data_IF_153031961318
#
_entry.id   IF_153031961318
#
_cell.length_a   1.000
_cell.length_b   1.000
_cell.length_c   1.000
_cell.angle_alpha   90.00
_cell.angle_beta   90.00
_cell.angle_gamma   90.00
#
_symmetry.space_group_name_H-M   'P 1'
#
loop_
_entity.id
_entity.type
_entity.pdbx_description
1 polymer ?
#
# COMPACT_ATOMS: atom_id res chain seq x y z
N UNK A 1 -20.33 21.02 17.08
CA UNK A 1 -19.26 21.19 17.66
C UNK A 1 -18.97 22.72 16.78
N UNK A 2 -19.19 24.10 17.14
CA UNK A 2 -19.11 24.92 16.52
C UNK A 2 -17.25 25.13 16.18
N UNK A 3 -17.68 25.51 14.65
CA UNK A 3 -16.25 25.42 14.41
C UNK A 3 -15.51 26.70 15.12
N UNK A 4 -14.15 26.79 15.38
CA UNK A 4 -13.61 27.81 15.82
C UNK A 4 -12.81 28.41 14.68
N UNK A 5 -13.43 29.48 14.20
CA UNK A 5 -12.98 30.08 12.85
C UNK A 5 -11.89 31.11 13.43
N UNK A 6 -10.74 30.80 12.85
CA UNK A 6 -9.28 31.42 13.36
C UNK A 6 -9.60 33.15 12.33
N UNK A 7 -9.39 33.95 12.94
CA UNK A 7 -9.15 35.40 12.18
C UNK A 7 -7.52 35.76 12.42
N UNK A 8 -7.08 35.80 11.28
CA UNK A 8 -5.60 36.43 11.19
C UNK A 8 -5.19 37.28 9.74
N UNK A 9 -4.37 37.97 9.60
CA UNK A 9 -3.53 38.76 8.52
C UNK A 9 -2.29 37.94 8.06
N UNK A 10 -2.57 38.05 6.58
CA UNK A 10 -1.45 37.60 5.57
C UNK A 10 0.03 38.28 5.83
N UNK A 11 0.75 37.88 5.76
CA UNK A 11 2.33 38.98 5.39
C UNK A 11 3.13 38.80 4.33
N UNK A 12 3.39 39.28 3.58
CA UNK A 12 4.23 39.58 2.88
C UNK A 12 5.25 39.53 2.63
N UNK A 13 5.99 38.30 2.02
CA UNK A 13 6.86 38.12 2.12
C UNK A 13 7.26 38.72 0.43
N UNK A 14 8.53 39.94 0.62
CA UNK A 14 9.07 40.65 -0.41
C UNK A 14 10.05 40.12 -1.68
N UNK A 15 10.64 38.63 -0.94
CA UNK A 15 11.46 38.30 -1.83
C UNK A 15 11.35 37.63 -2.32
N UNK A 16 10.07 36.05 -1.81
CA UNK A 16 9.95 35.14 -2.18
C UNK A 16 8.20 34.91 -3.08
N UNK A 17 7.96 36.54 -2.54
CA UNK A 17 6.47 36.78 -3.62
C UNK A 17 4.86 35.38 -2.86
N UNK A 18 5.56 35.24 -1.55
CA UNK A 18 4.86 34.48 -0.70
C UNK A 18 3.87 35.53 0.17
N UNK A 19 2.50 35.18 0.14
CA UNK A 19 1.92 35.64 1.48
C UNK A 19 2.12 34.42 2.10
N UNK A 20 2.06 34.91 3.88
CA UNK A 20 1.93 33.89 5.01
C UNK A 20 1.16 33.82 5.67
N UNK A 21 1.03 32.68 6.69
CA UNK A 21 0.43 33.00 7.93
C UNK A 21 1.04 32.03 8.90
N UNK A 22 1.59 32.11 10.31
CA UNK A 22 1.85 30.92 11.11
C UNK A 22 0.68 30.68 11.98
N UNK A 23 0.65 29.54 11.65
CA UNK A 23 -0.11 28.52 12.28
C UNK A 23 0.07 28.39 13.68
N UNK A 24 -1.25 28.73 14.40
CA UNK A 24 -1.45 28.59 15.96
C UNK A 24 -0.83 27.61 16.27
N UNK A 25 0.30 27.69 17.06
CA UNK A 25 1.11 26.63 18.42
C UNK A 25 -0.61 25.68 19.17
N UNK A 26 -0.19 24.67 19.33
CA UNK A 26 -1.12 23.64 19.82
C UNK A 26 -0.11 22.80 21.05
N UNK A 27 -0.56 23.22 22.42
CA UNK A 27 0.35 22.21 23.07
C UNK A 27 -0.04 20.63 23.03
N UNK A 28 0.94 20.13 23.27
CA UNK A 28 1.40 18.74 22.88
C UNK A 28 2.37 18.23 24.07
N UNK A 29 2.12 16.88 24.32
CA UNK A 29 3.09 15.69 24.91
C UNK A 29 4.62 15.90 24.46
N UNK A 30 5.27 15.48 25.16
CA UNK A 30 6.88 15.46 25.19
C UNK A 30 6.58 14.45 24.33
N UNK A 31 8.05 14.16 22.91
CA UNK A 31 8.07 13.72 21.53
C UNK A 31 7.07 13.38 20.91
N UNK A 32 5.78 14.18 20.91
CA UNK A 32 4.90 14.51 19.90
C UNK A 32 4.83 15.40 19.40
N UNK A 33 4.24 15.75 17.81
CA UNK A 33 4.10 17.24 17.68
C UNK A 33 2.92 17.37 16.32
N UNK A 34 2.55 18.20 16.40
CA UNK A 34 1.28 18.71 15.63
C UNK A 34 1.89 18.65 14.06
N UNK A 35 0.83 17.83 13.14
CA UNK A 35 0.98 17.57 11.35
C UNK A 35 -0.07 18.01 11.07
N UNK A 36 0.06 19.28 10.04
CA UNK A 36 -0.50 19.91 9.57
C UNK A 36 -1.10 19.58 7.95
N UNK A 37 -1.93 19.46 7.53
CA UNK A 37 -2.71 19.65 5.65
C UNK A 37 -3.24 20.16 5.35
N UNK A 38 -4.21 20.59 4.76
CA UNK A 38 -4.69 21.78 4.30
C UNK A 38 -5.66 20.67 3.76
N UNK A 39 -6.81 20.92 4.07
CA UNK A 39 -8.11 20.28 3.79
C UNK A 39 -8.27 20.12 2.42
N UNK A 40 -8.79 19.00 1.96
CA UNK A 40 -9.20 18.39 0.35
C UNK A 40 -9.96 19.56 -0.10
N UNK A 41 -11.08 19.92 0.19
CA UNK A 41 -12.12 20.95 -0.24
C UNK A 41 -11.38 22.11 -0.53
N UNK A 42 -10.63 22.77 0.38
CA UNK A 42 -10.10 24.04 0.18
C UNK A 42 -8.36 23.58 -0.06
N UNK A 43 -8.22 23.23 -1.07
CA UNK A 43 -7.60 22.73 -1.88
C UNK A 43 -7.51 24.15 -3.28
N UNK A 44 -7.25 25.36 -3.00
CA UNK A 44 -6.87 26.23 -4.54
C UNK A 44 -5.82 26.06 -4.57
N UNK A 45 -5.38 26.66 -5.81
CA UNK A 45 -3.82 26.02 -7.06
C UNK A 45 -3.27 27.21 -6.39
N UNK A 46 -3.10 27.92 -5.25
CA UNK A 46 -2.48 28.43 -4.52
C UNK A 46 -1.50 28.53 -3.57
N UNK A 47 -2.34 27.58 -2.64
CA UNK A 47 -2.04 27.52 -1.32
C UNK A 47 -0.94 26.13 -0.85
N UNK A 48 -0.38 26.46 -0.35
CA UNK A 48 0.49 25.46 0.24
C UNK A 48 0.90 25.31 1.88
N UNK A 49 1.92 24.51 2.24
CA UNK A 49 2.28 24.85 3.86
C UNK A 49 4.02 24.94 3.61
N UNK A 50 4.52 25.56 4.80
CA UNK A 50 5.96 25.19 4.40
C UNK A 50 6.52 24.09 4.46
N UNK A 51 8.02 23.59 4.27
CA UNK A 51 8.36 22.48 4.55
C UNK A 51 8.31 21.74 5.83
N UNK A 52 8.65 22.83 7.14
CA UNK A 52 8.22 22.49 8.46
C UNK A 52 6.39 22.42 8.66
N UNK A 53 5.96 22.95 8.22
CA UNK A 53 4.48 22.80 7.80
C UNK A 53 4.00 23.98 9.01
N UNK A 54 4.45 24.67 9.43
CA UNK A 54 4.34 25.93 10.42
C UNK A 54 3.81 27.00 9.60
N UNK A 55 3.73 27.36 8.39
CA UNK A 55 3.10 28.18 7.40
C UNK A 55 2.72 27.93 6.57
N UNK A 56 1.99 28.28 6.62
CA UNK A 56 0.44 27.92 5.36
C UNK A 56 0.95 29.54 4.73
N UNK A 57 0.97 28.95 3.27
CA UNK A 57 1.86 29.78 1.90
C UNK A 57 1.04 29.49 0.92
N UNK A 58 0.77 30.96 0.35
CA UNK A 58 0.03 31.09 -0.98
C UNK A 58 0.49 32.20 -1.53
N UNK A 59 0.58 32.19 -2.98
CA UNK A 59 1.72 32.51 -4.12
C UNK A 59 0.83 34.50 -4.18
N UNK A 60 1.81 34.89 -4.47
CA UNK A 60 0.87 35.89 -4.72
C UNK A 60 1.01 36.62 -5.91
N UNK A 61 -0.03 36.66 -6.37
CA UNK A 61 -0.91 36.88 -7.63
C UNK A 61 -2.09 38.17 -7.42
N UNK A 62 -2.27 38.58 -8.45
CA UNK A 62 -2.88 39.55 -9.25
C UNK A 62 -4.68 39.39 -8.71
N UNK A 63 -4.54 37.95 -8.37
CA UNK A 63 -6.26 37.12 -8.14
C UNK A 63 -6.13 37.34 -7.22
N UNK A 64 -5.18 37.08 -6.24
CA UNK A 64 -5.27 36.98 -4.46
C UNK A 64 -6.82 37.57 -4.06
N UNK A 65 -7.68 36.92 -3.28
CA UNK A 65 -8.77 36.90 -2.44
C UNK A 65 -8.45 37.86 -1.93
N UNK A 66 -8.90 39.08 -1.34
CA UNK A 66 -8.88 39.66 -0.39
C UNK A 66 -8.69 39.43 1.18
N UNK A 67 -9.99 38.13 0.83
CA UNK A 67 -10.18 37.24 2.42
C UNK A 67 -10.34 35.89 1.66
N UNK A 68 -9.18 34.82 2.08
CA UNK A 68 -9.40 34.04 2.18
C UNK A 68 -10.00 32.72 3.50
N UNK A 69 -10.84 31.61 3.07
CA UNK A 69 -11.36 30.72 4.03
C UNK A 69 -10.58 29.62 3.79
N UNK A 70 -9.95 29.03 4.53
CA UNK A 70 -8.95 27.29 4.38
C UNK A 70 -9.30 26.62 5.51
N UNK A 71 -9.29 25.35 5.72
CA UNK A 71 -9.55 24.63 6.44
C UNK A 71 -8.32 23.52 6.48
N UNK A 72 -7.65 23.27 7.76
CA UNK A 72 -6.13 23.13 8.36
C UNK A 72 -6.47 21.87 8.83
N UNK A 73 -6.68 19.96 8.88
CA UNK A 73 -6.26 19.30 9.74
C UNK A 73 -5.34 19.51 9.89
N UNK A 74 -4.97 19.25 11.38
CA UNK A 74 -3.99 19.04 12.53
C UNK A 74 -3.99 17.36 13.11
N UNK A 75 -3.15 16.75 13.25
CA UNK A 75 -2.99 15.32 13.36
C UNK A 75 -1.95 15.86 14.40
N UNK A 76 -1.92 15.03 15.90
CA UNK A 76 -0.63 14.50 16.43
C UNK A 76 -0.20 13.52 15.84
N UNK A 77 1.31 13.37 15.62
CA UNK A 77 2.61 12.71 15.77
C UNK A 77 3.50 12.43 16.26
N UNK A 78 4.51 11.71 16.42
CA UNK A 78 5.36 11.18 16.97
C UNK A 78 6.53 12.23 16.18
N UNK A 79 7.25 12.86 16.80
CA UNK A 79 8.42 14.00 16.48
C UNK A 79 9.56 13.20 15.81
N UNK A 80 9.42 11.32 15.86
CA UNK A 80 10.64 10.38 15.38
C UNK A 80 9.91 10.79 13.93
N UNK A 81 8.99 10.78 13.57
CA UNK A 81 8.24 10.47 11.79
C UNK A 81 8.91 12.14 11.41
N UNK A 82 9.03 12.81 11.66
CA UNK A 82 9.91 13.81 10.95
C UNK A 82 11.38 13.99 10.51
N UNK A 83 11.93 12.85 10.97
CA UNK A 83 13.19 12.19 10.64
C UNK A 83 13.52 11.28 9.78
N UNK A 84 12.12 9.74 10.32
CA UNK A 84 12.52 8.59 9.53
C UNK A 84 11.61 8.64 8.75
N UNK A 85 11.96 8.15 7.65
CA UNK A 85 11.47 7.52 6.50
C UNK A 85 11.07 6.64 5.87
N UNK A 86 9.93 6.28 5.19
CA UNK A 86 9.49 5.37 4.70
C UNK A 86 10.15 4.12 4.37
N UNK A 87 11.05 4.09 3.65
CA UNK A 87 12.17 2.94 3.74
C UNK A 87 12.70 2.71 4.59
N UNK A 88 12.65 3.06 6.15
CA UNK A 88 13.93 3.00 7.23
C UNK A 88 13.01 2.10 8.18
N UNK A 89 11.41 1.54 7.53
CA UNK A 89 11.36 0.63 8.97
C UNK A 89 11.11 -0.54 7.91
N UNK A 90 10.91 -1.21 8.74
CA UNK A 90 10.39 -2.85 8.08
C UNK A 90 8.88 -3.39 8.75
N UNK A 91 7.81 -3.80 7.68
CA UNK A 91 6.21 -4.40 8.41
C UNK A 91 6.47 -5.59 7.59
N UNK A 92 5.57 -6.38 7.86
CA UNK A 92 5.25 -7.82 7.59
C UNK A 92 4.01 -7.71 7.05
N UNK A 93 3.71 -8.68 5.80
CA UNK A 93 2.91 -9.18 5.00
C UNK A 93 2.53 -10.05 4.82
N UNK A 94 1.09 -10.80 4.29
CA UNK A 94 0.83 -11.90 3.52
C UNK A 94 1.00 -12.17 2.42
N UNK A 95 1.45 -13.64 2.19
CA UNK A 95 1.66 -14.11 0.60
C UNK A 95 0.35 -14.49 0.10
N UNK A 96 -0.38 -14.36 -0.59
CA UNK A 96 -1.81 -14.45 -1.37
C UNK A 96 -3.17 -13.87 -0.38
N UNK A 97 -2.65 -13.02 -0.20
CA UNK A 97 -3.70 -12.47 1.42
C UNK A 97 -5.12 -12.81 1.36
N UNK A 98 -5.55 -13.07 0.34
CA UNK A 98 -7.14 -13.80 0.09
C UNK A 98 -7.33 -14.43 0.26
N UNK A 99 -6.37 -15.69 0.11
CA UNK A 99 -6.40 -17.33 0.45
C UNK A 99 -7.29 -17.61 1.08
N UNK A 100 -8.30 -18.68 0.80
CA UNK A 100 -9.17 -20.11 1.53
C UNK A 100 -8.61 -21.13 0.72
N UNK A 101 -8.36 -22.27 1.09
CA UNK A 101 -8.10 -23.73 1.14
C UNK A 101 -9.66 -23.96 0.19
N UNK A 102 -9.17 -24.68 -0.74
CA UNK A 102 -9.61 -25.02 -1.42
C UNK A 102 -10.94 -26.03 -0.87
N UNK A 103 -12.15 -26.29 -1.55
CA UNK A 103 -13.28 -26.87 -0.51
C UNK A 103 -12.40 -28.46 -0.17
N UNK A 104 -13.04 -29.28 0.39
CA UNK A 104 -12.16 -30.70 0.86
C UNK A 104 -12.42 -31.31 -0.48
N UNK A 105 -13.61 -32.14 -1.13
CA UNK A 105 -14.16 -32.67 -2.32
C UNK A 105 -13.10 -32.18 -3.27
N UNK A 106 -13.04 -30.77 -3.27
CA UNK A 106 -12.38 -30.34 -4.79
C UNK A 106 -10.62 -30.40 -4.33
N UNK A 107 -10.10 -30.46 -3.15
CA UNK A 107 -9.03 -30.78 -2.49
C UNK A 107 -8.36 -31.70 -2.88
N UNK A 108 -9.38 -33.33 -3.10
CA UNK A 108 -9.22 -34.05 -3.00
C UNK A 108 -9.00 -34.64 -4.93
N UNK A 109 -9.29 -34.04 -5.44
CA UNK A 109 -9.24 -33.74 -7.08
C UNK A 109 -7.68 -33.23 -6.95
N UNK A 110 -7.57 -31.93 -7.02
CA UNK A 110 -6.11 -31.74 -6.57
C UNK A 110 -4.82 -32.09 -6.22
N UNK A 111 -5.10 -33.14 -4.93
CA UNK A 111 -4.13 -34.04 -4.24
C UNK A 111 -4.09 -35.13 -5.57
N UNK A 112 -5.25 -35.64 -6.27
CA UNK A 112 -5.10 -36.78 -7.04
C UNK A 112 -4.00 -36.56 -8.29
N UNK A 113 -4.07 -35.15 -8.83
CA UNK A 113 -3.79 -34.73 -9.99
C UNK A 113 -1.89 -33.91 -9.82
N UNK A 114 -2.16 -33.15 -8.76
CA UNK A 114 -1.21 -32.18 -8.31
C UNK A 114 -0.74 -32.32 -7.05
N UNK A 115 -0.07 -33.15 -6.36
CA UNK A 115 -0.23 -34.05 -4.80
C UNK A 115 0.52 -32.23 -4.24
N UNK A 116 1.93 -31.72 -4.84
CA UNK A 116 2.85 -30.68 -4.56
C UNK A 116 2.09 -29.52 -4.58
N UNK A 117 1.04 -29.24 -4.90
CA UNK A 117 0.51 -28.44 -5.17
C UNK A 117 -0.72 -27.77 -4.19
N UNK A 118 -1.97 -29.42 -4.12
CA UNK A 118 -2.48 -29.25 -3.30
C UNK A 118 -1.53 -28.96 -1.21
N UNK A 119 -0.82 -29.47 -1.31
CA UNK A 119 0.08 -28.95 -0.11
C UNK A 119 0.65 -27.76 0.22
N UNK A 120 0.67 -27.05 -0.92
CA UNK A 120 1.06 -25.39 -0.96
C UNK A 120 -0.18 -24.61 -0.85
N UNK A 121 -1.17 -25.27 -0.73
CA UNK A 121 -2.69 -24.36 -1.04
C UNK A 121 -3.89 -24.60 0.19
N UNK A 122 -3.05 -25.51 0.76
CA UNK A 122 -3.90 -26.24 2.40
C UNK A 122 -4.12 -25.22 3.08
N UNK A 123 -4.57 -23.87 3.11
CA UNK A 123 -4.45 -22.87 4.16
C UNK A 123 -5.25 -22.06 4.27
N UNK A 124 -5.42 -21.36 5.00
CA UNK A 124 -6.66 -20.11 5.13
C UNK A 124 -6.15 -18.94 5.61
N UNK A 125 -6.36 -17.59 4.80
CA UNK A 125 -5.78 -16.58 5.80
C UNK A 125 -7.21 -16.01 6.43
N UNK A 126 -6.97 -15.25 7.34
CA UNK A 126 -8.04 -14.15 8.05
C UNK A 126 -8.34 -13.47 6.90
N UNK A 127 -9.48 -12.46 7.07
CA UNK A 127 -10.18 -11.49 6.43
C UNK A 127 -9.20 -10.38 6.35
N UNK A 128 -8.84 -9.48 4.99
CA UNK A 128 -8.02 -8.61 5.14
C UNK A 128 -8.31 -7.90 6.48
N UNK A 129 -9.03 -7.10 6.68
CA UNK A 129 -9.20 -6.04 7.95
C UNK A 129 -8.74 -7.26 9.32
N UNK A 130 -8.85 -8.31 9.15
CA UNK A 130 -8.53 -8.79 10.82
C UNK A 130 -7.10 -9.27 10.73
N UNK A 131 -6.26 -9.65 9.44
CA UNK A 131 -5.20 -9.40 9.59
C UNK A 131 -4.47 -8.11 9.51
N UNK A 132 -4.86 -6.96 9.16
CA UNK A 132 -4.77 -5.28 9.31
C UNK A 132 -4.63 -5.29 11.58
N UNK A 133 -6.34 -6.06 12.26
CA UNK A 133 -6.66 -5.29 13.07
C UNK A 133 -5.92 -6.11 14.24
N UNK A 134 -5.58 -7.55 14.13
CA UNK A 134 -5.77 -8.72 14.90
C UNK A 134 -3.75 -8.88 14.84
N UNK A 135 -3.50 -9.00 13.49
CA UNK A 135 -1.86 -9.74 13.20
C UNK A 135 -0.89 -8.53 12.79
N UNK A 136 -1.32 -7.13 12.56
CA UNK A 136 -0.60 -6.02 12.59
C UNK A 136 0.23 -6.08 11.31
N UNK A 137 -0.59 -6.72 10.21
CA UNK A 137 -0.20 -7.10 8.86
C UNK A 137 -0.59 -5.36 8.32
N UNK A 138 1.07 -5.29 7.60
CA UNK A 138 0.88 -3.98 6.41
C UNK A 138 1.42 -4.04 5.26
N UNK A 139 1.41 -5.46 4.47
CA UNK A 139 1.55 -5.87 3.38
C UNK A 139 0.31 -6.53 2.99
N UNK A 140 0.07 -6.49 2.15
CA UNK A 140 -1.10 -7.44 0.97
C UNK A 140 -0.49 -7.62 0.11
N UNK A 141 -0.84 -8.99 -0.31
CA UNK A 141 -0.61 -9.43 -1.94
C UNK A 141 -1.61 -9.83 -2.51
N UNK A 142 -2.35 -9.62 -3.92
CA UNK A 142 -3.45 -10.13 -4.59
C UNK A 142 -3.48 -10.12 -6.09
N UNK A 143 -3.82 -11.52 -6.06
CA UNK A 143 -3.73 -12.22 -7.67
C UNK A 143 -4.49 -12.03 -8.80
N UNK A 144 -4.70 -10.57 -9.69
CA UNK A 144 -6.00 -10.67 -10.25
C UNK A 144 -5.80 -11.11 -11.64
N UNK A 145 -7.47 -10.91 -12.29
CA UNK A 145 -8.06 -11.81 -13.31
C UNK A 145 -8.47 -10.45 -13.66
N UNK A 146 -8.56 -10.23 -15.21
CA UNK A 146 -8.86 -9.19 -15.39
C UNK A 146 -10.45 -9.95 -16.57
N UNK A 147 -11.69 -9.94 -15.77
CA UNK A 147 -12.70 -10.48 -16.23
C UNK A 147 -13.91 -9.41 -17.09
N UNK A 148 -12.96 -9.47 -18.47
CA UNK A 148 -13.75 -8.50 -19.05
C UNK A 148 -15.26 -8.26 -19.42
N UNK A 149 -15.97 -8.81 -19.49
CA UNK A 149 -17.29 -9.31 -19.52
C UNK A 149 -17.71 -9.28 -18.63
N UNK A 150 -17.46 -9.77 -17.03
CA UNK A 150 -17.94 -10.65 -16.12
C UNK A 150 -18.12 -12.07 -16.32
N UNK A 151 -18.39 -12.92 -15.24
CA UNK A 151 -19.24 -14.29 -15.41
C UNK A 151 -17.88 -15.37 -15.96
N UNK A 152 -16.74 -14.99 -16.19
CA UNK A 152 -15.84 -16.09 -16.80
C UNK A 152 -15.14 -17.16 -15.50
N UNK A 153 -15.92 -16.37 -14.15
CA UNK A 153 -15.31 -17.21 -12.93
C UNK A 153 -16.04 -17.17 -12.18
N UNK A 154 -17.08 -17.26 -12.11
CA UNK A 154 -18.77 -17.36 -11.50
C UNK A 154 -19.10 -18.92 -11.49
N UNK A 155 -18.84 -19.42 -12.08
CA UNK A 155 -18.91 -21.66 -12.08
C UNK A 155 -17.62 -21.87 -12.05
N UNK A 156 -16.81 -21.91 -11.13
CA UNK A 156 -15.81 -22.83 -11.12
C UNK A 156 -15.97 -24.41 -11.22
N UNK A 157 -15.39 -25.46 -12.10
CA UNK A 157 -15.43 -26.49 -12.54
C UNK A 157 -15.32 -27.41 -11.41
N UNK A 158 -14.59 -27.26 -10.32
CA UNK A 158 -13.73 -27.86 -9.36
C UNK A 158 -14.79 -28.26 -8.45
N UNK A 159 -16.04 -27.98 -7.97
CA UNK A 159 -16.80 -28.30 -7.61
C UNK A 159 -18.05 -29.26 -8.18
N UNK A 160 -17.94 -28.75 -9.41
CA UNK A 160 -18.83 -29.43 -10.19
C UNK A 160 -18.65 -30.92 -10.26
N UNK A 161 -17.18 -31.24 -10.76
CA UNK A 161 -16.37 -32.30 -11.24
C UNK A 161 -16.47 -33.31 -9.43
N UNK A 162 -16.28 -32.40 -8.38
CA UNK A 162 -16.31 -32.70 -7.33
C UNK A 162 -17.39 -33.49 -6.55
N UNK A 163 -18.91 -33.29 -7.64
CA UNK A 163 -19.84 -33.71 -7.67
C UNK A 163 -20.99 -33.40 -6.37
N UNK A 164 -20.44 -31.99 -6.02
CA UNK A 164 -20.87 -31.43 -5.05
C UNK A 164 -22.40 -30.41 -5.50
N UNK A 165 -23.34 -30.69 -4.89
CA UNK A 165 -24.44 -29.51 -4.51
C UNK A 165 -24.45 -29.07 -3.58
N UNK A 166 -25.29 -27.89 -3.94
CA UNK A 166 -25.07 -26.90 -3.45
C UNK A 166 -24.22 -26.38 -2.32
N UNK A 167 -22.82 -26.30 -2.57
CA UNK A 167 -21.54 -26.18 -1.98
C UNK A 167 -21.45 -24.72 -1.80
N UNK A 168 -21.76 -23.44 -2.34
CA UNK A 168 -22.08 -22.21 -2.46
C UNK A 168 -22.33 -21.64 -1.28
N UNK A 169 -23.57 -22.70 -0.60
CA UNK A 169 -24.27 -22.24 0.84
C UNK A 169 -23.79 -22.74 2.25
N UNK A 170 -22.28 -23.34 2.25
CA UNK A 170 -21.10 -23.36 2.82
C UNK A 170 -20.37 -22.42 2.46
N UNK A 171 -20.13 -21.72 1.14
CA UNK A 171 -19.07 -20.78 0.82
C UNK A 171 -19.75 -19.56 0.74
N UNK A 172 -20.15 -18.38 1.74
CA UNK A 172 -21.12 -17.66 1.45
C UNK A 172 -19.73 -16.85 1.09
N UNK A 173 -18.73 -16.37 1.53
CA UNK A 173 -17.45 -15.72 0.64
C UNK A 173 -17.42 -15.38 -0.60
N UNK A 174 -18.07 -16.63 -1.22
CA UNK A 174 -18.44 -16.70 -3.08
C UNK A 174 -19.53 -15.97 -3.78
N UNK A 175 -18.88 -14.35 -3.69
CA UNK A 175 -19.97 -13.85 -4.17
C UNK A 175 -20.06 -13.93 -5.59
N UNK A 176 -21.04 -14.86 -6.20
CA UNK A 176 -21.30 -15.37 -7.84
C UNK A 176 -21.90 -13.87 -8.65
N UNK A 177 -22.96 -12.98 -7.91
CA UNK A 177 -23.30 -11.69 -8.17
C UNK A 177 -22.29 -10.94 -8.70
N UNK A 178 -20.91 -10.79 -7.77
CA UNK A 178 -20.06 -9.70 -8.21
C UNK A 178 -19.03 -10.80 -9.10
N UNK A 179 -18.98 -12.14 -9.18
CA UNK A 179 -18.01 -12.96 -10.19
C UNK A 179 -18.70 -12.68 -11.44
N UNK A 180 -20.25 -12.03 -11.73
CA UNK A 180 -20.53 -11.92 -12.61
C UNK A 180 -20.61 -10.46 -13.27
N UNK A 181 -20.12 -9.65 -12.83
CA UNK A 181 -19.75 -8.24 -13.40
C UNK A 181 -18.62 -8.49 -13.73
N UNK A 182 -18.62 -7.56 -14.87
CA UNK A 182 -17.08 -7.12 -15.25
C UNK A 182 -16.22 -6.47 -14.47
N UNK A 183 -14.68 -6.41 -14.50
CA UNK A 183 -13.82 -6.38 -13.33
C UNK A 183 -12.87 -7.09 -12.78
N UNK A 184 -11.79 -6.18 -12.36
CA UNK A 184 -10.35 -7.39 -11.76
C UNK A 184 -10.94 -8.22 -10.76
N UNK A 185 -10.91 -9.72 -10.69
CA UNK A 185 -11.12 -10.74 -9.65
C UNK A 185 -9.88 -11.13 -9.41
N UNK A 186 -10.31 -11.60 -7.72
CA UNK A 186 -9.15 -11.74 -6.92
C UNK A 186 -9.13 -13.65 -6.90
N UNK A 187 -8.26 -14.37 -7.71
CA UNK A 187 -7.92 -15.74 -7.72
C UNK A 187 -6.44 -16.37 -7.96
N UNK A 188 -6.55 -17.57 -6.86
CA UNK A 188 -5.36 -18.28 -6.91
C UNK A 188 -5.32 -18.61 -8.02
N UNK A 189 -6.06 -19.52 -8.80
CA UNK A 189 -6.16 -20.66 -9.70
C UNK A 189 -7.33 -20.90 -9.80
N UNK A 190 -8.03 -20.70 -11.69
CA UNK A 190 -9.17 -20.76 -11.74
C UNK A 190 -9.93 -22.32 -11.57
N UNK A 191 -10.98 -22.09 -11.92
CA UNK A 191 -11.83 -23.88 -11.77
C UNK A 191 -11.69 -24.63 -10.02
N UNK A 192 -10.52 -24.25 -9.58
CA UNK A 192 -9.72 -25.22 -8.28
C UNK A 192 -9.62 -24.57 -7.49
N UNK A 193 -8.67 -23.50 -7.59
CA UNK A 193 -8.38 -22.61 -6.05
C UNK A 193 -8.66 -21.32 -6.41
N UNK A 194 -9.90 -21.07 -6.25
CA UNK A 194 -10.54 -19.73 -6.69
C UNK A 194 -10.92 -18.95 -5.27
N UNK A 195 -11.16 -19.41 -4.37
CA UNK A 195 -11.77 -19.21 -3.16
C UNK A 195 -11.16 -18.14 -2.38
N UNK A 196 -11.61 -16.36 -2.14
CA UNK A 196 -11.20 -15.34 -1.66
C UNK A 196 -12.44 -14.94 -0.39
N UNK A 197 -11.40 -14.31 0.18
CA UNK A 197 -11.79 -13.74 1.45
C UNK A 197 -12.73 -12.35 0.69
N UNK A 198 -12.29 -11.95 -0.41
CA UNK A 198 -12.55 -10.57 -1.07
C UNK A 198 -12.38 -10.68 -2.50
N UNK A 199 -13.26 -11.50 -3.09
CA UNK A 199 -13.57 -11.72 -4.54
C UNK A 199 -13.17 -11.13 -5.80
N UNK A 200 -13.55 -9.71 -5.47
CA UNK A 200 -13.23 -8.93 -6.31
C UNK A 200 -12.06 -7.61 -5.84
N UNK A 201 -11.39 -6.99 -6.88
CA UNK A 201 -10.85 -5.79 -6.65
C UNK A 201 -10.80 -4.78 -6.10
N UNK A 202 -12.23 -4.18 -6.26
CA UNK A 202 -13.30 -3.20 -5.24
C UNK A 202 -13.33 -3.13 -4.11
N UNK A 203 -14.00 -4.98 -4.02
CA UNK A 203 -13.78 -5.03 -2.54
C UNK A 203 -12.76 -5.00 -1.69
N UNK A 204 -11.77 -5.52 -1.86
CA UNK A 204 -10.31 -5.75 -1.21
C UNK A 204 -9.64 -4.07 -1.14
N UNK A 205 -9.79 -3.45 -1.86
CA UNK A 205 -9.46 -2.10 -1.99
C UNK A 205 -10.36 -1.19 -0.77
N UNK A 206 -12.00 -1.53 -0.92
CA UNK A 206 -12.91 -0.69 -0.61
C UNK A 206 -12.60 -1.06 1.23
N UNK A 207 -12.48 -2.47 1.39
CA UNK A 207 -12.28 -3.18 2.81
C UNK A 207 -10.97 -2.74 2.99
N UNK A 208 -10.03 -2.37 3.05
CA UNK A 208 -8.61 -1.70 3.02
C UNK A 208 -8.54 -0.24 3.45
N UNK A 209 -9.24 0.44 3.18
CA UNK A 209 -9.37 2.07 2.85
C UNK A 209 -10.21 2.69 3.61
N UNK A 210 -11.78 1.86 3.80
CA UNK A 210 -12.20 1.93 5.22
C UNK A 210 -11.60 1.83 6.48
N UNK A 211 -10.85 0.76 6.62
CA UNK A 211 -10.15 0.81 7.68
C UNK A 211 -8.77 1.25 8.01
N UNK A 212 -8.13 1.88 6.85
CA UNK A 212 -7.18 3.29 6.73
C UNK A 212 -7.80 4.48 7.32
N UNK A 213 -9.36 4.64 7.00
CA UNK A 213 -9.87 5.83 7.12
C UNK A 213 -10.19 6.19 8.60
N UNK A 214 -10.32 5.10 9.35
CA UNK A 214 -10.55 4.90 10.28
C UNK A 214 -9.09 5.12 11.47
N UNK A 215 -8.20 4.58 10.78
CA UNK A 215 -6.79 4.15 11.51
C UNK A 215 -5.75 5.23 10.70
N UNK A 216 -6.57 6.41 10.56
CA UNK A 216 -5.51 7.66 9.93
C UNK A 216 -4.00 7.78 10.42
N UNK A 217 -3.38 7.23 11.26
CA UNK A 217 -1.72 6.87 11.67
C UNK A 217 -1.35 5.84 11.22
N UNK A 218 -1.82 4.60 10.93
CA UNK A 218 -1.16 2.87 10.33
C UNK A 218 0.06 3.41 9.45
N UNK A 219 1.21 2.50 9.86
CA UNK A 219 2.14 2.61 8.83
C UNK A 219 1.94 2.36 7.48
N UNK A 220 2.53 2.47 6.35
CA UNK A 220 1.79 2.97 5.25
C UNK A 220 1.49 1.26 4.98
N UNK A 221 0.93 0.89 4.18
CA UNK A 221 0.51 -0.32 3.47
C UNK A 221 1.02 -0.32 2.36
N UNK A 222 1.32 -1.50 1.99
CA UNK A 222 1.64 -2.34 0.20
C UNK A 222 0.12 -3.15 0.06
N UNK A 223 0.11 -2.87 -1.04
CA UNK A 223 -0.65 -3.69 -1.94
C UNK A 223 0.33 -4.00 -3.58
N UNK A 224 0.59 -5.24 -2.50
CA UNK A 224 0.96 -5.70 -4.19
C UNK A 224 0.09 -6.79 -4.90
N UNK A 225 0.42 -6.49 -6.43
CA UNK A 225 -0.64 -6.97 -7.08
C UNK A 225 0.46 -7.90 -7.91
N UNK A 226 -0.36 -8.91 -8.36
CA UNK A 226 0.22 -9.97 -8.80
C UNK A 226 -1.25 -10.02 -10.10
N UNK A 227 -0.50 -9.71 -11.31
CA UNK A 227 -1.33 -9.47 -12.62
C UNK A 227 -1.37 -11.50 -13.14
N UNK A 228 -2.72 -11.64 -13.26
CA UNK A 228 -2.62 -12.99 -13.53
C UNK A 228 -3.20 -13.35 -15.29
N UNK A 229 -2.58 -14.37 -16.15
CA UNK A 229 -3.25 -14.62 -18.05
C UNK A 229 -4.69 -13.58 -17.72
N UNK A 230 -4.91 -13.00 -18.55
CA UNK A 230 -6.15 -12.38 -18.71
C UNK A 230 -7.33 -13.82 -19.64
N UNK A 231 -8.31 -13.38 -19.61
CA UNK A 231 -9.02 -14.57 -20.48
C UNK A 231 -10.27 -13.34 -21.12
N UNK A 232 -9.91 -13.18 -22.47
CA UNK A 232 -10.72 -12.50 -23.34
C UNK A 232 -11.92 -13.62 -24.04
N UNK A 233 -13.18 -13.87 -23.75
CA UNK A 233 -14.36 -14.01 -24.65
C UNK A 233 -14.94 -14.36 -25.93
N UNK A 234 -13.80 -14.36 -26.60
CA UNK A 234 -13.76 -14.73 -28.41
C UNK A 234 -13.29 -16.22 -28.67
N UNK A 235 -13.38 -16.75 -29.45
CA UNK A 235 -13.19 -18.14 -30.01
C UNK A 235 -12.40 -18.82 -30.00
N UNK A 236 -11.13 -17.38 -29.55
CA UNK A 236 -9.95 -17.66 -29.37
C UNK A 236 -9.30 -17.88 -27.69
N UNK A 237 -9.24 -18.73 -27.20
CA UNK A 237 -8.57 -18.63 -25.89
C UNK A 237 -7.47 -18.52 -25.90
N UNK A 238 -7.00 -17.37 -25.90
CA UNK A 238 -5.79 -16.98 -26.39
C UNK A 238 -5.52 -16.40 -24.70
N UNK A 239 -4.98 -17.03 -23.62
CA UNK A 239 -4.27 -16.07 -22.64
C UNK A 239 -3.46 -15.36 -22.67
N UNK A 240 -3.70 -14.34 -22.67
CA UNK A 240 -2.58 -12.91 -22.77
C UNK A 240 -1.80 -12.72 -21.39
N UNK A 241 -0.56 -12.25 -21.37
CA UNK A 241 -0.50 -10.99 -20.42
C UNK A 241 -0.98 -9.53 -20.52
N UNK A 242 -1.34 -8.76 -19.35
CA UNK A 242 -1.72 -7.84 -19.01
C UNK A 242 -1.47 -6.74 -19.93
N UNK A 243 -1.99 -6.04 -20.82
CA UNK A 243 -1.67 -5.09 -21.63
C UNK A 243 -1.75 -3.89 -20.99
N UNK A 244 -2.19 -2.96 -22.09
CA UNK A 244 -1.98 -1.55 -21.70
C UNK A 244 -3.49 -1.16 -21.18
N UNK A 245 -4.42 -1.67 -22.26
CA UNK A 245 -5.90 -1.26 -21.61
C UNK A 245 -6.16 -1.93 -19.93
N UNK A 246 -5.49 -2.92 -19.92
CA UNK A 246 -5.66 -3.95 -18.82
C UNK A 246 -5.77 -3.33 -17.57
N UNK A 247 -3.95 -2.43 -18.01
CA UNK A 247 -3.67 -1.91 -16.88
C UNK A 247 -4.55 -0.38 -16.94
N UNK A 248 -5.06 -0.30 -17.74
CA UNK A 248 -6.06 1.63 -17.52
C UNK A 248 -7.04 1.03 -16.35
N UNK A 249 -7.89 -0.26 -16.92
CA UNK A 249 -8.94 -0.30 -16.07
C UNK A 249 -8.48 -1.02 -14.97
N UNK A 250 -7.27 -1.40 -14.57
CA UNK A 250 -6.26 -1.85 -13.01
C UNK A 250 -6.46 -0.63 -12.46
N UNK A 251 -5.67 0.60 -12.95
CA UNK A 251 -5.93 1.75 -12.68
C UNK A 251 -7.53 2.72 -12.05
N UNK A 252 -7.97 2.34 -12.90
CA UNK A 252 -9.25 3.09 -12.77
C UNK A 252 -9.82 2.38 -11.52
N UNK A 253 -10.04 1.26 -11.46
CA UNK A 253 -10.41 0.43 -10.04
C UNK A 253 -10.12 1.03 -8.66
N UNK A 254 -8.48 0.89 -8.82
CA UNK A 254 -7.71 1.84 -8.11
C UNK A 254 -8.18 3.41 -7.39
N UNK A 255 -8.45 3.93 -8.62
CA UNK A 255 -8.95 5.54 -8.48
C UNK A 255 -10.42 5.41 -7.70
N UNK A 256 -11.47 4.85 -8.42
CA UNK A 256 -13.15 4.88 -8.03
C UNK A 256 -12.93 4.37 -6.83
N UNK A 257 -12.29 3.75 -5.62
CA UNK A 257 -12.09 3.01 -4.35
C UNK A 257 -10.94 4.24 -3.51
N UNK A 258 -10.05 4.38 -3.64
CA UNK A 258 -8.45 5.06 -3.11
C UNK A 258 -8.26 6.26 -3.75
N UNK A 259 -8.46 7.65 -3.20
CA UNK A 259 -8.02 8.78 -3.31
C UNK A 259 -6.37 8.97 -3.98
N UNK A 260 -6.42 9.94 -4.63
CA UNK A 260 -5.15 10.23 -4.96
C UNK A 260 -3.71 10.06 -4.37
N UNK A 261 -4.54 11.30 -2.95
CA UNK A 261 -3.88 11.93 -1.82
C UNK A 261 -2.82 10.29 -1.02
N UNK A 262 -4.36 9.57 -1.02
CA UNK A 262 -4.08 8.56 0.13
C UNK A 262 -2.49 7.31 -0.62
N UNK A 263 -2.15 7.45 -2.10
CA UNK A 263 -1.30 6.44 -2.63
C UNK A 263 0.06 7.35 -2.59
N UNK A 264 0.84 6.76 -2.26
CA UNK A 264 2.64 7.39 -2.21
C UNK A 264 2.83 6.55 -3.58
N UNK A 265 3.23 7.76 -4.83
CA UNK A 265 3.12 7.23 -6.40
C UNK A 265 4.30 7.23 -6.49
N UNK A 266 4.69 6.56 -7.38
CA UNK A 266 6.24 6.81 -8.19
C UNK A 266 7.04 8.39 -8.66
N UNK A 267 5.90 9.14 -8.83
CA UNK A 267 6.16 10.36 -8.97
C UNK A 267 5.99 11.34 -7.77
N UNK A 268 5.47 11.23 -6.50
CA UNK A 268 5.76 11.43 -5.52
C UNK A 268 7.00 11.48 -4.83
N UNK A 269 8.00 10.42 -5.20
CA UNK A 269 9.29 9.68 -4.46
C UNK A 269 10.20 10.62 -5.74
N UNK A 270 9.71 10.72 -6.80
CA UNK A 270 10.45 10.86 -7.67
C UNK A 270 11.11 12.50 -7.57
N UNK A 271 9.48 13.29 -6.93
CA UNK A 271 9.68 14.80 -6.59
C UNK A 271 10.88 15.62 -8.14
N UNK A 272 11.49 16.65 -7.81
CA UNK A 272 12.10 17.33 -9.06
C UNK A 272 13.74 16.45 -9.40
N UNK A 273 13.43 15.84 -9.40
CA UNK A 273 14.66 14.40 -9.63
C UNK A 273 14.33 14.03 -11.13
N UNK A 274 15.04 14.11 -12.20
CA UNK A 274 15.60 13.58 -13.52
C UNK A 274 14.35 12.55 -13.71
N UNK A 275 14.99 11.30 -12.74
CA UNK A 275 14.55 10.16 -12.44
C UNK A 275 13.83 9.69 -11.05
N UNK A 276 12.98 8.32 -10.64
CA UNK A 276 12.84 8.35 -9.72
C UNK A 276 14.41 7.31 -9.25
N UNK A 277 15.23 6.80 -9.62
CA UNK A 277 16.44 5.80 -9.30
C UNK A 277 16.95 6.78 -8.74
N UNK A 278 16.77 8.18 -9.14
CA UNK A 278 17.91 9.69 -8.53
C UNK A 278 17.82 9.84 -7.67
N UNK A 279 15.89 10.45 -6.89
CA UNK A 279 15.42 10.61 -5.76
C UNK A 279 15.73 9.59 -4.71
N UNK A 280 15.62 8.28 -5.27
CA UNK A 280 15.99 7.16 -3.85
C UNK A 280 17.48 7.17 -3.71
N UNK A 281 18.46 7.12 -4.56
CA UNK A 281 19.57 7.30 -4.22
C UNK A 281 20.06 8.74 -3.39
N UNK A 282 19.90 9.45 -3.30
CA UNK A 282 19.62 10.54 -2.53
C UNK A 282 19.44 10.35 -1.45
N UNK A 283 18.37 9.56 -1.27
CA UNK A 283 17.33 8.67 -0.11
C UNK A 283 16.06 10.06 0.37
N UNK A 284 15.39 10.36 -0.87
CA UNK A 284 14.26 11.40 -0.85
C UNK A 284 13.16 10.20 -1.09
N UNK A 285 13.47 9.33 -0.25
CA UNK A 285 11.85 8.61 0.25
C UNK A 285 10.87 9.49 1.00
N UNK A 286 9.55 9.51 1.02
CA UNK A 286 8.61 10.38 1.98
C UNK A 286 9.30 10.18 3.69
N UNK A 287 8.99 11.37 4.26
CA UNK A 287 9.12 11.06 5.33
C UNK A 287 7.88 9.99 6.32
N UNK A 288 8.02 9.64 7.36
CA UNK A 288 7.07 8.76 7.74
C UNK A 288 5.45 9.50 8.43
N UNK A 289 5.90 10.63 8.76
CA UNK A 289 4.93 11.69 8.82
C UNK A 289 3.92 11.88 7.91
N UNK A 290 4.47 11.55 6.26
CA UNK A 290 3.74 12.12 5.03
C UNK A 290 3.03 10.95 4.53
N UNK A 291 3.96 9.57 5.48
CA UNK A 291 3.36 7.95 4.92
C UNK A 291 2.04 7.66 5.58
N UNK A 292 1.86 7.58 6.88
CA UNK A 292 1.32 7.07 7.87
C UNK A 292 -0.52 7.86 6.79
N UNK A 293 -1.10 6.72 7.15
CA UNK A 293 -2.68 6.78 6.61
C UNK A 293 -2.51 6.48 5.03
N UNK A 294 -1.16 6.02 4.20
CA UNK A 294 -1.16 5.71 2.89
C UNK A 294 -0.66 4.51 2.49
N UNK A 295 -1.45 4.26 1.17
CA UNK A 295 -0.71 2.92 0.47
C UNK A 295 -0.06 3.45 -0.35
N UNK A 296 1.25 1.93 -0.99
CA UNK A 296 1.85 1.88 -1.64
C UNK A 296 1.32 1.03 -2.75
N UNK A 297 1.67 0.82 -3.75
CA UNK A 297 1.05 0.43 -4.95
C UNK A 297 2.39 -0.79 -5.63
N UNK A 298 2.60 -1.73 -5.97
CA UNK A 298 3.49 -2.31 -6.58
C UNK A 298 3.23 -3.78 -7.20
N UNK A 299 3.60 -3.79 -8.84
CA UNK A 299 3.11 -4.75 -8.85
C UNK A 299 4.40 -5.76 -9.21
N UNK A 300 4.26 -7.12 -8.52
CA UNK A 300 4.62 -8.32 -8.47
C UNK A 300 5.27 -8.81 -9.77
N UNK A 301 4.46 -8.45 -10.96
CA UNK A 301 5.60 -9.03 -12.11
C UNK A 301 6.52 -8.33 -12.66
N UNK A 302 7.17 -9.47 -13.35
CA UNK A 302 8.83 -8.79 -14.12
C UNK A 302 8.18 -9.27 -15.72
N UNK A 303 9.08 -9.12 -16.61
CA UNK A 303 9.28 -9.13 -18.11
C UNK A 303 7.70 -8.57 -18.47
N UNK A 304 6.65 -8.96 -19.05
CA UNK A 304 6.25 -8.88 -20.24
C UNK A 304 4.64 -8.12 -19.69
N UNK A 305 4.72 -8.14 -18.58
CA UNK A 305 3.48 -7.25 -17.69
C UNK A 305 4.08 -6.23 -17.20
N UNK A 306 5.55 -6.11 -16.97
CA UNK A 306 6.45 -4.81 -16.14
C UNK A 306 6.33 -3.93 -17.56
N UNK A 307 7.04 -4.87 -18.88
CA UNK A 307 7.56 -3.76 -20.02
C UNK A 307 6.21 -3.22 -20.67
N UNK A 308 4.84 -3.51 -20.60
CA UNK A 308 3.31 -3.58 -20.91
C UNK A 308 3.03 -1.98 -19.90
N UNK A 309 3.10 -2.60 -18.72
CA UNK A 309 3.01 -1.40 -17.82
C UNK A 309 3.99 -0.11 -18.30
N UNK A 310 5.38 -0.28 -18.22
CA UNK A 310 6.34 0.56 -18.27
C UNK A 310 5.99 1.48 -20.18
N UNK A 311 5.54 0.62 -20.91
CA UNK A 311 5.05 1.49 -22.18
C UNK A 311 3.54 2.34 -21.92
N UNK A 312 3.09 2.19 -21.06
CA UNK A 312 1.73 2.69 -20.87
C UNK A 312 2.59 3.91 -20.01
N UNK A 313 2.95 3.93 -19.00
CA UNK A 313 3.84 5.32 -18.08
C UNK A 313 5.31 4.79 -18.20
N UNK A 314 6.08 5.64 -19.28
CA UNK A 314 7.42 5.85 -19.68
C UNK A 314 8.11 6.47 -18.40
N UNK A 315 8.95 6.04 -18.06
CA UNK A 315 9.40 6.45 -16.57
C UNK A 315 8.89 6.64 -15.33
N UNK A 316 7.82 5.42 -15.42
CA UNK A 316 6.71 5.63 -14.56
C UNK A 316 5.93 6.96 -14.03
N UNK A 317 5.75 8.22 -15.18
CA UNK A 317 5.40 9.09 -14.82
C UNK A 317 4.03 9.10 -14.98
N UNK A 318 3.06 9.92 -13.87
CA UNK A 318 1.68 9.36 -13.43
C UNK A 318 1.26 7.62 -13.53
N UNK A 319 2.16 6.72 -13.44
CA UNK A 319 1.98 5.65 -13.01
C UNK A 319 1.60 5.50 -11.45
N UNK A 320 0.56 4.37 -10.93
CA UNK A 320 0.06 4.39 -9.42
C UNK A 320 0.87 3.75 -9.15
N UNK A 321 1.72 2.90 -9.82
CA UNK A 321 2.33 1.59 -9.34
C UNK A 321 3.81 1.37 -9.84
N UNK A 322 4.60 1.20 -8.37
CA UNK A 322 5.86 0.78 -8.79
C UNK A 322 6.12 -0.32 -9.36
N UNK A 323 7.45 -0.36 -10.29
CA UNK A 323 7.85 -1.81 -10.89
C UNK A 323 8.93 -2.25 -10.33
N UNK A 324 9.35 -3.42 -10.59
CA UNK A 324 10.42 -4.47 -9.82
C UNK A 324 11.26 -4.05 -11.10
N UNK A 325 11.94 -3.06 -11.06
CA UNK A 325 13.02 -3.10 -12.86
C UNK A 325 14.55 -3.01 -12.48
N UNK A 326 15.57 -3.95 -12.97
CA UNK A 326 16.67 -4.03 -12.78
C UNK A 326 17.08 -2.77 -12.07
N UNK A 327 18.38 -2.62 -11.18
CA UNK A 327 18.50 -1.77 -10.56
C UNK A 327 19.74 -1.04 -11.06
N UNK A 328 19.13 0.92 -11.14
CA UNK A 328 19.82 2.24 -12.21
C UNK A 328 19.31 2.33 -12.94
N UNK A 329 18.36 1.30 -13.37
CA UNK A 329 17.33 1.80 -14.49
C UNK A 329 16.61 2.91 -14.01
N UNK A 330 16.41 4.04 -15.03
CA UNK A 330 15.66 5.48 -14.00
C UNK A 330 14.14 5.20 -13.43
N UNK A 331 13.35 4.05 -13.58
CA UNK A 331 11.93 3.84 -13.11
C UNK A 331 12.48 3.24 -11.73
N UNK A 332 13.97 2.43 -11.70
CA UNK A 332 13.96 1.47 -10.38
C UNK A 332 14.02 2.12 -9.09
N UNK A 333 12.96 1.82 -7.97
CA UNK A 333 12.82 2.11 -6.75
C UNK A 333 12.55 1.31 -5.92
N UNK A 334 11.10 0.52 -6.46
CA UNK A 334 10.90 -1.11 -5.77
C UNK A 334 11.66 -2.28 -6.06
N UNK A 335 12.13 -3.25 -5.64
CA UNK A 335 12.38 -4.30 -5.89
C UNK A 335 12.41 -5.49 -5.48
N UNK A 336 11.16 -6.71 -5.79
CA UNK A 336 11.14 -7.81 -5.97
C UNK A 336 12.20 -8.68 -6.03
N UNK A 337 12.64 -9.32 -4.63
CA UNK A 337 13.68 -10.01 -4.16
C UNK A 337 13.49 -10.94 -2.93
N UNK A 338 12.79 -12.17 -3.46
CA UNK A 338 12.19 -13.18 -2.71
C UNK A 338 12.78 -14.03 -2.09
N UNK A 339 14.18 -14.60 -2.32
CA UNK A 339 14.77 -15.51 -2.17
C UNK A 339 15.60 -14.70 -0.88
N UNK A 340 15.69 -14.46 0.40
CA UNK A 340 16.87 -13.69 1.54
C UNK A 340 17.90 -14.96 1.62
N UNK A 341 17.55 -15.98 1.41
CA UNK A 341 19.21 -17.04 1.51
C UNK A 341 19.24 -16.63 0.94
N UNK A 342 20.14 -16.97 -0.79
CA UNK A 342 20.62 -16.63 -1.98
C UNK A 342 21.00 -15.58 -1.91
N UNK A 343 20.06 -14.29 -1.81
CA UNK A 343 20.30 -13.14 -2.13
C UNK A 343 20.93 -11.72 -0.82
N UNK A 344 20.86 -12.68 0.43
CA UNK A 344 21.45 -11.76 1.71
C UNK A 344 21.88 -10.01 1.61
N UNK A 345 22.90 -10.81 1.19
CA UNK A 345 24.22 -9.57 0.90
C UNK A 345 23.66 -8.83 -0.28
N UNK A 346 23.05 -8.94 -1.06
CA UNK A 346 22.52 -8.42 -2.28
C UNK A 346 21.40 -7.17 -1.81
N UNK A 347 20.55 -7.69 -1.05
CA UNK A 347 19.48 -7.00 -0.44
C UNK A 347 19.92 -6.06 -0.13
N UNK A 348 20.90 -6.34 1.05
CA UNK A 348 22.00 -5.61 2.26
C UNK A 348 22.63 -4.15 1.40
N UNK A 349 22.68 -4.42 -0.14
CA UNK A 349 23.59 -3.83 -0.94
C UNK A 349 22.58 -2.40 -1.44
N UNK A 350 21.30 -3.25 -1.79
CA UNK A 350 20.35 -2.46 -2.33
C UNK A 350 19.14 -1.58 -0.97
N UNK A 351 19.26 -2.12 -0.15
CA UNK A 351 18.80 -1.30 1.00
C UNK A 351 19.47 -0.24 1.20
N UNK A 352 21.11 -0.35 1.23
CA UNK A 352 21.87 1.40 1.31
C UNK A 352 21.66 1.70 -0.07
N UNK A 353 22.10 1.53 -0.82
CA UNK A 353 21.36 2.43 -2.20
C UNK A 353 20.27 3.01 -2.29
N UNK A 354 18.94 2.71 -1.16
CA UNK A 354 17.67 3.45 -0.78
C UNK A 354 16.56 2.55 -1.75
N UNK A 355 16.71 1.52 -2.17
CA UNK A 355 15.47 0.58 -2.44
C UNK A 355 14.48 0.61 -1.75
N UNK A 356 13.23 0.17 -2.00
CA UNK A 356 12.60 -0.21 -1.18
C UNK A 356 12.64 -2.05 -1.79
N UNK A 357 12.35 -2.52 -0.68
CA UNK A 357 12.48 -4.22 -0.92
C UNK A 357 11.33 -4.74 -0.45
N UNK A 358 10.57 -5.62 -1.49
CA UNK A 358 9.79 -7.44 -0.78
C UNK A 358 10.52 -8.12 -0.68
N UNK A 359 10.79 -8.67 0.54
CA UNK A 359 10.95 -10.39 0.13
C UNK A 359 9.93 -11.51 1.11
N UNK A 360 10.83 -12.95 1.12
CA UNK A 360 9.66 -13.95 1.86
C UNK A 360 10.74 -13.76 3.36
N UNK A 361 9.92 -14.58 4.40
CA UNK A 361 10.15 -15.05 5.41
C UNK A 361 10.07 -16.89 5.33
N UNK A 362 9.08 -17.10 4.11
CA UNK A 362 8.73 -19.01 4.08
C UNK A 362 8.15 -18.55 2.83
N UNK A 363 8.61 -20.45 2.18
CA UNK A 363 8.14 -20.11 0.96
C UNK A 363 7.14 -22.01 1.04
N UNK A 364 6.11 -21.91 0.10
CA UNK A 364 5.72 -23.46 -0.44
C UNK A 364 5.22 -23.98 1.47
N UNK A 365 5.14 -23.60 2.08
CA UNK A 365 4.86 -23.80 3.61
C UNK A 365 5.43 -24.68 4.02
N UNK A 366 6.78 -24.50 3.65
CA UNK A 366 8.10 -25.44 4.10
C UNK A 366 8.43 -25.38 5.48
N UNK A 367 8.99 -24.05 5.85
CA UNK A 367 9.47 -23.85 7.13
C UNK A 367 8.11 -23.77 8.44
N UNK A 368 7.11 -24.15 7.92
CA UNK A 368 6.10 -24.22 8.48
C UNK A 368 5.93 -25.73 9.11
N UNK A 369 6.40 -26.27 7.90
CA UNK A 369 6.11 -27.87 8.26
C UNK A 369 7.79 -28.48 9.32
N UNK A 370 8.83 -27.83 9.06
CA UNK A 370 10.05 -28.04 9.72
C UNK A 370 10.45 -27.18 11.07
N UNK A 371 9.53 -26.53 11.02
CA UNK A 371 10.03 -25.36 12.56
C UNK A 371 10.94 -24.49 11.93
N UNK A 372 11.55 -24.12 10.55
CA UNK A 372 12.56 -23.66 10.52
C UNK A 372 12.64 -22.12 10.37
N UNK A 373 13.26 -21.28 11.20
CA UNK A 373 13.07 -19.77 10.92
C UNK A 373 14.62 -19.51 10.58
N UNK A 374 15.53 -20.47 9.65
CA UNK A 374 16.47 -19.82 8.83
C UNK A 374 16.12 -18.25 7.83
N UNK A 375 15.30 -18.70 7.17
CA UNK A 375 14.57 -17.89 6.26
C UNK A 375 13.90 -16.55 6.82
N UNK A 376 13.11 -16.64 7.68
CA UNK A 376 12.78 -15.41 8.06
C UNK A 376 14.06 -14.80 9.03
N UNK A 377 14.88 -15.13 9.53
CA UNK A 377 16.08 -14.74 10.16
C UNK A 377 17.02 -13.33 9.44
N UNK A 378 16.78 -14.48 8.44
CA UNK A 378 17.36 -13.91 7.04
C UNK A 378 16.91 -12.30 6.19
N UNK A 379 15.54 -12.85 6.36
CA UNK A 379 15.10 -11.70 6.08
C UNK A 379 14.94 -10.41 7.07
N UNK A 380 14.50 -10.79 7.90
CA UNK A 380 14.45 -9.91 9.05
C UNK A 380 16.06 -8.72 8.80
N UNK A 381 17.04 -9.72 8.93
CA UNK A 381 18.51 -9.27 9.20
C UNK A 381 18.94 -8.43 7.94
N UNK A 382 18.59 -8.80 6.72
CA UNK A 382 18.90 -8.19 5.45
C UNK A 382 18.57 -6.61 5.14
N UNK A 383 17.54 -6.48 6.02
CA UNK A 383 16.73 -4.72 5.80
C UNK A 383 15.86 -4.81 5.04
N UNK A 384 15.27 -5.98 4.13
CA UNK A 384 14.30 -5.81 3.11
C UNK A 384 12.67 -5.17 4.38
N UNK A 385 12.64 -3.98 3.50
CA UNK A 385 11.28 -3.30 4.38
C UNK A 385 9.78 -4.31 4.50
N UNK A 386 9.53 -4.81 3.19
CA UNK A 386 8.37 -5.72 3.77
C UNK A 386 8.94 -7.14 3.26
N UNK A 387 8.19 -7.81 4.28
CA UNK A 387 8.15 -9.07 4.42
C UNK A 387 7.23 -9.86 4.18
N UNK A 388 7.25 -10.60 3.26
CA UNK A 388 5.93 -11.51 2.92
C UNK A 388 6.31 -12.90 3.91
N UNK A 389 4.90 -13.43 4.45
CA UNK A 389 4.65 -14.75 4.94
C UNK A 389 3.50 -15.27 4.69
N UNK A 390 3.41 -16.96 4.49
CA UNK A 390 2.02 -17.65 4.56
C UNK A 390 1.52 -18.10 6.42
N UNK A 391 2.63 -17.60 7.31
CA UNK A 391 2.35 -18.13 8.25
C UNK A 391 2.36 -16.63 9.47
N UNK A 392 1.41 -15.84 9.03
CA UNK A 392 1.15 -14.49 9.78
C UNK A 392 0.86 -14.98 11.55
N UNK A 393 0.23 -16.04 11.52
CA UNK A 393 -0.19 -16.87 13.07
C UNK A 393 0.02 -18.17 13.00
N UNK A 394 0.05 -19.34 14.04
CA UNK A 394 -0.18 -20.34 14.02
C UNK A 394 -0.72 -20.86 13.29
N UNK A 395 -0.93 -21.79 12.59
CA UNK A 395 -1.58 -22.76 11.87
C UNK A 395 -1.85 -24.43 11.95
N UNK A 396 -3.22 -24.90 12.21
CA UNK A 396 -3.40 -26.09 12.46
C UNK A 396 -2.88 -27.09 11.66
N UNK A 397 -2.51 -28.01 12.00
CA UNK A 397 -1.80 -29.13 10.96
C UNK A 397 0.41 -29.03 10.68
N UNK A 398 0.48 -27.55 11.06
CA UNK A 398 1.51 -26.84 11.22
C UNK A 398 2.25 -27.40 12.48
N UNK A 399 3.75 -26.41 12.39
CA UNK A 399 3.96 -26.61 14.12
C UNK A 399 3.94 -25.26 14.33
N UNK A 400 4.74 -24.33 15.41
CA UNK A 400 4.68 -23.47 15.95
C UNK A 400 5.04 -22.29 15.40
N UNK A 401 5.73 -22.36 14.22
CA UNK A 401 5.86 -21.61 13.27
C UNK A 401 5.22 -20.43 12.85
N UNK A 402 5.59 -19.19 12.92
CA UNK A 402 4.96 -18.08 12.96
C UNK A 402 5.45 -16.74 12.59
N UNK A 403 5.61 -15.64 11.80
CA UNK A 403 6.26 -14.81 11.24
C UNK A 403 5.76 -13.49 11.99
N UNK A 404 5.96 -12.74 13.34
CA UNK A 404 5.24 -11.69 13.50
C UNK A 404 5.99 -10.64 14.48
N UNK A 405 6.21 -9.67 14.67
CA UNK A 405 6.80 -9.19 15.64
C UNK A 405 6.94 -9.07 16.95
N UNK A 406 8.14 -9.19 17.77
CA UNK A 406 7.92 -9.80 19.74
C UNK A 406 6.92 -8.51 19.91
N UNK A 407 6.46 -8.79 20.91
CA UNK A 407 5.19 -8.36 21.90
C UNK A 407 4.06 -7.16 21.41
N UNK A 408 3.68 -7.88 20.28
CA UNK A 408 2.40 -7.17 19.67
C UNK A 408 2.78 -6.32 18.93
N UNK A 409 3.90 -5.81 18.29
CA UNK A 409 4.43 -4.67 17.30
C UNK A 409 3.85 -4.81 15.99
N UNK A 410 3.74 -3.52 15.09
CA UNK A 410 2.81 -3.60 14.22
C UNK A 410 4.16 -3.29 12.91
N UNK A 411 5.08 -2.39 13.31
CA UNK A 411 6.27 -2.54 12.93
C UNK A 411 7.77 -2.27 13.38
N UNK A 412 8.87 -2.63 13.15
CA UNK A 412 10.15 -1.76 13.31
C UNK A 412 10.93 -1.13 12.75
N UNK A 413 11.98 -0.12 13.24
CA UNK A 413 12.89 0.55 12.52
C UNK A 413 13.86 -0.41 11.92
N UNK A 414 14.23 -0.33 10.53
CA UNK A 414 14.91 -1.52 9.92
C UNK A 414 16.41 -1.31 10.63
N UNK A 415 16.71 -2.51 10.56
CA UNK A 415 18.35 -2.83 11.94
C UNK A 415 19.76 -2.38 10.78
N UNK A 416 19.52 -1.73 9.71
CA UNK A 416 20.42 -1.28 8.96
C UNK A 416 20.55 0.65 8.91
N UNK A 417 19.54 1.06 9.53
CA UNK A 417 19.66 2.45 10.30
C UNK A 417 19.68 2.03 12.19
N UNK A 418 20.30 3.07 12.34
CA UNK A 418 20.61 3.81 13.66
C UNK A 418 19.90 5.36 14.28
N UNK A 419 18.63 5.57 14.94
CA UNK A 419 18.32 6.88 14.65
C UNK A 419 19.06 7.71 16.00
N UNK A 420 19.08 8.78 15.68
CA UNK A 420 19.19 9.75 16.99
C UNK A 420 18.52 9.55 18.39
N UNK A 421 16.72 9.13 17.90
CA UNK A 421 15.95 9.43 18.58
C UNK A 421 15.06 8.42 19.06
N UNK A 422 14.61 7.61 20.23
CA UNK A 422 13.63 6.68 20.00
C UNK A 422 12.86 6.70 18.91
N UNK A 423 12.23 5.71 18.27
CA UNK A 423 10.91 5.38 17.41
C UNK A 423 9.78 4.96 17.99
N UNK A 424 8.79 5.91 17.32
CA UNK A 424 6.92 5.48 17.69
C UNK A 424 6.65 4.91 16.45
N UNK A 425 6.59 3.81 16.73
CA UNK A 425 5.84 3.17 15.16
C UNK A 425 4.54 3.02 15.28
N UNK A 426 3.97 2.65 16.65
CA UNK A 426 2.01 2.27 16.89
C UNK A 426 1.47 3.79 17.38
N UNK A 427 1.81 4.52 16.90
CA UNK A 427 0.52 5.80 17.60
C UNK A 427 -1.29 5.25 16.74
N UNK A 428 -1.41 4.54 15.89
CA UNK A 428 -2.29 4.46 15.31
C UNK A 428 -3.25 3.39 16.50
N UNK A 429 -2.59 2.90 17.39
CA UNK A 429 -3.44 3.01 18.61
C UNK A 429 -3.85 4.03 19.79
N UNK A 430 -3.10 4.92 19.21
CA UNK A 430 -3.53 6.26 19.83
C UNK A 430 -4.87 7.07 19.12
N UNK A 431 -6.35 7.07 19.12
CA UNK A 431 -7.53 7.46 18.10
C UNK A 431 -6.73 8.29 17.95
N UNK A 432 -6.27 9.16 17.51
CA UNK A 432 -5.74 10.42 16.96
C UNK A 432 -6.88 11.29 16.44
N UNK A 433 -7.27 12.03 17.41
CA UNK A 433 -8.23 13.29 16.40
C UNK A 433 -7.71 14.00 15.53
N UNK A 434 -8.22 14.00 14.86
CA UNK A 434 -7.91 14.80 13.51
C UNK A 434 -8.72 16.40 14.08
N UNK A 435 -8.04 17.26 14.42
CA UNK A 435 -8.29 18.82 14.41
C UNK A 435 -8.85 19.35 13.34
N UNK A 436 -9.94 19.86 12.96
CA UNK A 436 -10.33 20.49 11.93
C UNK A 436 -10.52 21.89 12.40
N UNK A 437 -9.72 23.14 11.50
CA UNK A 437 -9.85 24.54 12.09
C UNK A 437 -9.83 25.20 10.58
N UNK A 438 -10.69 26.28 11.20
CA UNK A 438 -11.09 26.78 10.12
C UNK A 438 -10.66 27.95 9.95
N UNK A 439 -9.89 28.72 8.90
CA UNK A 439 -9.46 30.26 8.75
C UNK A 439 -9.30 30.98 8.26
N UNK A 440 -9.73 32.09 8.95
CA UNK A 440 -10.52 33.49 7.97
C UNK A 440 -9.11 34.10 7.87
N UNK A 441 -8.38 34.65 6.80
CA UNK A 441 -7.18 35.50 6.79
C UNK A 441 -7.15 36.30 5.89
N UNK A 442 -6.88 37.80 6.06
CA UNK A 442 -6.94 38.89 5.21
C UNK A 442 -5.39 38.84 4.48
N UNK A 443 -5.67 39.53 3.26
CA UNK A 443 -4.33 39.94 2.41
C UNK A 443 -3.81 41.37 3.20
N UNK A 444 -3.31 41.92 2.45
CA UNK A 444 -2.24 42.98 2.98
C UNK A 444 -3.39 43.71 1.92
N UNK A 445 -3.43 45.35 2.01
CA UNK A 445 -3.84 45.93 0.83
C UNK A 445 -3.35 46.76 0.26
N UNK A 446 -1.78 46.20 0.42
CA UNK A 446 -0.51 46.28 -0.84
C UNK A 446 -0.06 45.24 -1.08
N UNK A 447 -0.29 44.29 -1.77
CA UNK A 447 0.03 43.48 -2.71
C UNK A 447 0.66 44.47 -4.01
N UNK A 448 1.92 44.11 -4.06
CA UNK A 448 2.46 45.23 -5.02
C UNK A 448 1.80 44.71 -6.51
N UNK A 449 1.08 45.17 -7.41
CA UNK A 449 1.11 45.16 -8.72
C UNK A 449 2.29 45.05 -9.82
N UNK A 450 1.91 44.30 -10.51
CA UNK A 450 3.45 43.56 -11.34
C UNK A 450 3.90 45.01 -12.06
#
# INVERSE_FOLDING_TARGET
TKENLIHGNLILDKETKYLSYKIPVMANPPNWTWWHKIHPSNKKENTSLSKDRKYLLIRANETAPRKLQIAIQSQLIPKSDLIIKLNQIQLIGTHNSYHIAPEPGVMKIIQSVMPNQAENISYTHRGLTEQLKLLGIRKFELDLFHDTKGGTFAYPLGPTLAGLKNWKSLHPEFDTESMMVAGMKIIHFPNFDFRSNTPTFKTALSELNKWSSRNNLHLPIMILIETKKTITSSKENKLGAFDANDFRQLEKEILEVIQPEKIITPNKVQGDHKTLNQAIRKGDWPLLAESRGKFILALDNQGVERDNYLKLHPGLHGALLFVSSPPGNPESAFLKINDPIENHSEIQKRINQGYLIRTRADSNLKEGRKNDYRQMNLAFSSGAQYISTDFPEKMAGFSDYKVQWPNGKVGRLNPLFTPDQQVIMEPEKLNSQIISRQFSLKTPTHVPKK
#
